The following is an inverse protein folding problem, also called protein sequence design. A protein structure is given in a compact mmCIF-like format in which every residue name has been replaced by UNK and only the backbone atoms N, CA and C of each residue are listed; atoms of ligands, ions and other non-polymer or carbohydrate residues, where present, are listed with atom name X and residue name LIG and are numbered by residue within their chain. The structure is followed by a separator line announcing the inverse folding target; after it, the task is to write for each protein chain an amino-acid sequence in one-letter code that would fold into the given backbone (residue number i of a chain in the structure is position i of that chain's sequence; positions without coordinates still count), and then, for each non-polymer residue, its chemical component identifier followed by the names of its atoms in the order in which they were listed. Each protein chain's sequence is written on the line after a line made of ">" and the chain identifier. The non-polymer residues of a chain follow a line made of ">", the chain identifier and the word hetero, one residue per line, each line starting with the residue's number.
data_IF_697970622839
#
_entry.id   IF_697970622839
#
_cell.length_a   1.000
_cell.length_b   1.000
_cell.length_c   1.000
_cell.angle_alpha   90.00
_cell.angle_beta   90.00
_cell.angle_gamma   90.00
#
_symmetry.space_group_name_H-M   'P 1'
#
loop_
_entity.id
_entity.type
_entity.pdbx_description
1 polymer ?
#
# COMPACT_ATOMS: atom_id res chain seq x y z
N UNK A 1 -6.33 5.87 -15.09
CA UNK A 1 -6.88 6.57 -15.84
C UNK A 1 -6.69 8.05 -14.94
N UNK A 2 -6.60 8.72 -15.39
CA UNK A 2 -6.41 10.10 -14.49
C UNK A 2 -7.66 10.58 -14.18
N UNK A 3 -7.86 10.96 -12.91
CA UNK A 3 -6.72 11.55 -11.61
C UNK A 3 -6.22 10.44 -10.86
N UNK A 4 -6.61 9.53 -11.11
CA UNK A 4 -6.22 8.32 -10.36
C UNK A 4 -5.35 7.15 -11.17
N UNK A 5 -3.99 6.96 -11.00
CA UNK A 5 -3.00 5.76 -11.54
C UNK A 5 -3.41 5.10 -10.22
N UNK A 6 -4.05 3.97 -10.77
CA UNK A 6 -3.77 2.59 -10.04
C UNK A 6 -3.53 1.46 -11.34
N UNK A 7 -1.82 0.99 -10.67
CA UNK A 7 -2.14 -0.24 -11.44
C UNK A 7 -1.86 -1.60 -10.63
N UNK A 8 -2.63 -2.21 -11.25
CA UNK A 8 -3.09 -3.86 -10.50
C UNK A 8 -1.50 -4.66 -9.97
N UNK A 9 -1.35 -4.96 -8.69
CA UNK A 9 -0.08 -5.17 -8.36
C UNK A 9 0.76 -4.23 -7.76
N UNK A 10 0.77 -3.29 -7.58
CA UNK A 10 1.73 -1.71 -7.82
C UNK A 10 2.32 -2.08 -6.16
N UNK A 11 1.15 -2.48 -5.00
CA UNK A 11 1.64 -2.78 -3.86
C UNK A 11 1.81 -4.29 -3.39
N UNK A 12 1.68 -4.85 -4.18
CA UNK A 12 2.15 -6.41 -3.73
C UNK A 12 3.41 -7.10 -3.18
N UNK A 13 4.57 -6.15 -3.99
CA UNK A 13 5.99 -6.37 -3.20
C UNK A 13 6.03 -5.89 -2.54
N UNK A 14 5.42 -4.77 -1.40
CA UNK A 14 5.68 -3.93 -0.57
C UNK A 14 4.74 -5.21 0.96
N UNK A 15 3.52 -5.70 0.68
CA UNK A 15 3.06 -6.70 0.75
C UNK A 15 3.90 -7.54 1.69
N UNK A 16 4.06 -8.30 0.25
CA UNK A 16 5.31 -9.38 0.63
C UNK A 16 6.53 -9.01 1.63
N UNK A 17 6.62 -8.13 1.52
CA UNK A 17 8.04 -7.65 2.05
C UNK A 17 7.52 -7.31 3.69
N UNK A 18 6.20 -6.80 3.66
CA UNK A 18 5.12 -6.69 5.02
C UNK A 18 5.74 -8.14 6.11
N UNK A 19 5.39 -9.37 4.74
CA UNK A 19 5.29 -10.85 5.94
C UNK A 19 6.73 -10.52 5.98
N UNK A 20 7.74 -10.51 5.53
CA UNK A 20 8.80 -11.00 6.04
C UNK A 20 9.38 -10.27 7.18
N UNK A 21 9.78 -8.64 7.12
CA UNK A 21 10.12 -8.20 8.31
C UNK A 21 10.15 -6.61 8.19
N UNK A 22 9.96 -6.06 9.07
CA UNK A 22 9.85 -4.44 9.03
C UNK A 22 10.94 -3.65 8.38
N UNK A 23 11.99 -3.87 8.53
CA UNK A 23 13.06 -3.76 8.17
C UNK A 23 13.12 -4.04 6.64
N UNK A 24 12.46 -5.11 5.83
CA UNK A 24 12.22 -5.39 4.44
C UNK A 24 11.15 -4.51 4.02
N UNK A 25 10.05 -4.00 4.62
CA UNK A 25 8.60 -3.20 4.33
C UNK A 25 9.05 -2.27 3.73
N UNK A 26 10.08 -1.45 5.02
CA UNK A 26 10.47 -0.47 4.96
C UNK A 26 11.37 0.28 3.63
N UNK A 27 12.73 -0.77 3.32
CA UNK A 27 13.39 -0.72 2.77
C UNK A 27 12.91 -1.13 0.83
N UNK A 28 12.04 -1.61 0.92
CA UNK A 28 10.68 -1.76 -0.33
C UNK A 28 10.04 -0.53 -0.71
N UNK A 29 9.49 -0.35 0.32
CA UNK A 29 8.64 1.41 0.13
C UNK A 29 9.42 1.93 -0.12
N UNK A 30 10.46 2.20 0.34
CA UNK A 30 11.44 3.56 -0.26
C UNK A 30 12.12 3.13 -1.38
N UNK A 31 12.62 1.99 -1.74
CA UNK A 31 13.51 1.77 -2.76
C UNK A 31 12.21 2.30 -3.90
N UNK A 32 11.23 1.87 -4.29
CA UNK A 32 9.80 2.31 -5.04
C UNK A 32 9.93 3.41 -5.73
N UNK A 33 9.37 4.47 -4.32
CA UNK A 33 9.79 6.03 -4.41
C UNK A 33 11.06 6.44 -4.49
N UNK A 34 12.57 5.44 -4.61
CA UNK A 34 13.52 6.16 -5.14
C UNK A 34 13.79 5.82 -6.71
N UNK A 35 12.89 4.27 -7.35
CA UNK A 35 12.98 4.23 -8.01
C UNK A 35 11.78 5.03 -8.93
N UNK A 36 11.23 5.43 -8.82
CA UNK A 36 10.18 6.56 -9.60
C UNK A 36 10.45 7.58 -9.53
N UNK A 37 11.61 8.12 -9.16
CA UNK A 37 12.48 9.67 -9.03
C UNK A 37 13.52 9.41 -10.01
N UNK A 38 14.26 8.08 -9.95
CA UNK A 38 14.86 8.08 -11.26
C UNK A 38 14.12 7.44 -12.91
N UNK A 39 12.89 7.11 -12.44
CA UNK A 39 12.87 6.93 -13.75
C UNK A 39 11.86 7.82 -14.10
N UNK A 40 12.20 9.14 -13.61
CA UNK A 40 11.28 10.61 -13.80
C UNK A 40 10.13 10.72 -13.67
N UNK A 41 9.24 9.89 -12.98
CA UNK A 41 7.84 10.07 -12.60
C UNK A 41 7.49 11.52 -12.27
N UNK A 42 6.25 11.91 -12.48
CA UNK A 42 5.65 13.20 -11.55
C UNK A 42 6.19 13.42 -10.12
N UNK A 43 6.94 14.18 -9.25
CA UNK A 43 7.29 14.32 -8.37
C UNK A 43 5.72 13.88 -7.21
N UNK A 44 4.49 14.70 -7.36
CA UNK A 44 3.27 14.02 -6.49
C UNK A 44 3.25 12.13 -6.52
N UNK A 45 3.71 11.74 -7.81
CA UNK A 45 3.38 10.06 -7.72
C UNK A 45 4.37 9.88 -6.37
N UNK A 46 6.18 10.44 -6.66
CA UNK A 46 7.01 9.77 -5.89
C UNK A 46 7.00 10.15 -4.46
N UNK A 47 6.20 11.14 -4.14
CA UNK A 47 6.23 11.76 -2.85
C UNK A 47 5.04 10.30 -2.29
N UNK A 48 4.14 10.44 -2.61
CA UNK A 48 2.82 9.04 -3.16
C UNK A 48 3.16 7.88 -2.62
N UNK A 49 4.08 7.84 -3.26
CA UNK A 49 5.05 6.24 -2.93
C UNK A 49 6.28 6.32 -2.09
N UNK A 50 6.97 7.82 -1.40
CA UNK A 50 7.38 7.77 -0.57
C UNK A 50 6.29 7.35 0.46
N UNK A 51 5.18 7.89 0.91
CA UNK A 51 4.18 8.07 2.02
C UNK A 51 3.93 6.37 2.04
N UNK A 52 3.94 5.58 1.29
CA UNK A 52 3.93 3.66 1.38
C UNK A 52 4.69 3.71 2.76
N UNK A 53 5.86 4.07 3.19
CA UNK A 53 6.56 3.82 4.16
C UNK A 53 5.63 3.56 5.71
N UNK A 54 5.04 4.67 5.85
CA UNK A 54 3.90 4.35 6.50
C UNK A 54 3.40 3.62 7.35
N UNK A 55 2.62 3.23 6.29
CA UNK A 55 1.71 1.70 6.36
C UNK A 55 2.38 0.59 6.53
N UNK A 56 3.19 0.17 5.78
CA UNK A 56 4.69 -0.61 5.42
C UNK A 56 5.06 -0.83 6.96
N UNK A 57 5.80 0.20 7.17
CA UNK A 57 6.11 0.27 8.85
C UNK A 57 5.22 -0.35 9.51
N UNK A 58 4.08 0.56 9.89
CA UNK A 58 3.09 0.21 10.63
C UNK A 58 2.58 -1.44 10.92
N UNK A 59 1.80 -2.01 9.53
CA UNK A 59 1.23 -3.25 9.31
C UNK A 59 2.54 -4.13 9.52
N UNK A 60 3.72 -3.55 8.92
CA UNK A 60 4.81 -5.21 9.43
C UNK A 60 5.17 -5.04 10.74
N UNK A 61 5.19 -4.16 11.72
CA UNK A 61 5.60 -3.98 13.33
C UNK A 61 4.06 -4.71 13.70
N UNK A 62 3.15 -4.53 13.17
CA UNK A 62 2.00 -5.38 13.45
C UNK A 62 1.94 -6.63 13.53
N UNK A 63 1.67 -7.18 12.58
CA UNK A 63 2.33 -8.42 12.26
C UNK A 63 3.39 -9.21 13.30
N UNK A 64 4.56 -8.77 13.52
CA UNK A 64 5.70 -8.95 13.79
C UNK A 64 4.94 -9.35 15.88
N UNK A 65 4.09 -8.44 15.98
CA UNK A 65 3.53 -8.43 17.55
C UNK A 65 2.34 -9.33 17.51
N UNK A 66 2.30 -9.84 16.31
CA UNK A 66 0.73 -10.13 16.05
C UNK A 66 0.03 -11.14 15.11
N UNK A 67 1.60 -12.49 15.16
CA UNK A 67 1.78 -13.64 14.37
C UNK A 67 0.87 -14.24 13.33
N UNK A 68 -0.16 -14.18 14.39
CA UNK A 68 -1.96 -15.31 13.80
C UNK A 68 -2.67 -14.13 13.15
N UNK A 69 -3.01 -12.82 13.01
CA UNK A 69 -3.41 -12.09 12.38
C UNK A 69 -3.58 -12.29 11.29
N UNK A 70 -3.15 -13.24 10.09
CA UNK A 70 -3.41 -14.18 9.15
C UNK A 70 -4.17 -15.16 8.87
N UNK A 71 -3.58 -16.01 10.44
CA UNK A 71 -4.63 -16.88 10.00
C UNK A 71 -5.98 -17.19 10.09
N UNK A 72 -6.72 -16.53 10.12
CA UNK A 72 -8.14 -16.33 9.84
C UNK A 72 -8.40 -15.22 8.98
N UNK A 73 -9.43 -15.34 8.03
CA UNK A 73 -10.20 -14.65 7.30
C UNK A 73 -10.54 -13.35 7.93
N UNK A 74 -11.40 -13.24 8.48
CA UNK A 74 -12.06 -12.09 9.26
C UNK A 74 -10.33 -11.00 9.85
N UNK A 75 -9.92 -11.68 10.41
CA UNK A 75 -8.75 -10.83 11.34
C UNK A 75 -8.12 -10.88 9.69
N UNK A 76 -7.40 -10.79 8.81
CA UNK A 76 -6.74 -10.85 7.57
C UNK A 76 -7.10 -9.79 7.07
N UNK A 77 -8.97 -9.42 6.84
CA UNK A 77 -9.96 -8.72 6.33
C UNK A 77 -9.77 -7.48 7.08
N UNK A 78 -9.65 -7.51 8.52
CA UNK A 78 -10.13 -6.25 9.47
C UNK A 78 -8.31 -5.95 9.40
N UNK A 79 -7.21 -6.46 9.13
CA UNK A 79 -6.07 -6.25 9.14
C UNK A 79 -5.68 -5.15 7.49
N UNK A 80 -6.23 -5.98 6.97
CA UNK A 80 -6.46 -5.26 5.21
C UNK A 80 -6.66 -3.98 4.97
N UNK A 81 -8.23 -3.80 5.50
CA UNK A 81 -8.65 -2.42 5.87
C UNK A 81 -8.35 -1.54 6.74
N UNK A 82 -6.97 -2.04 7.81
CA UNK A 82 -6.92 -0.74 8.37
C UNK A 82 -5.63 -0.17 8.01
N UNK A 83 -4.48 -1.11 7.49
CA UNK A 83 -3.73 -0.68 6.40
C UNK A 83 -4.07 0.06 5.10
N UNK A 84 -5.04 -0.63 4.87
CA UNK A 84 -5.66 0.48 3.76
C UNK A 84 -6.16 1.65 3.83
N UNK A 85 -7.03 1.82 4.80
CA UNK A 85 -7.23 3.12 5.61
C UNK A 85 -6.19 4.11 5.89
N UNK A 86 -5.05 3.51 6.11
CA UNK A 86 -3.49 4.27 6.90
C UNK A 86 -3.17 4.91 5.63
N UNK A 87 -2.51 3.93 4.28
CA UNK A 87 -2.43 4.40 3.40
C UNK A 87 -2.93 5.14 2.38
N UNK A 88 -4.35 4.85 2.58
CA UNK A 88 -5.29 6.62 1.66
C UNK A 88 -5.55 7.42 2.56
N UNK A 89 -5.40 7.22 3.70
CA UNK A 89 -5.23 8.73 4.58
C UNK A 89 -4.21 9.06 4.29
N UNK A 90 -2.74 8.79 4.01
CA UNK A 90 -1.39 8.98 3.85
C UNK A 90 -1.48 9.63 2.49
N UNK A 91 -2.43 9.26 1.27
CA UNK A 91 -2.28 9.33 -0.21
C UNK A 91 -3.31 10.96 -0.23
N UNK A 92 -4.23 10.73 0.69
CA UNK A 92 -4.55 12.18 0.83
C UNK A 92 -4.06 13.16 0.79
N UNK A 93 -3.55 13.62 1.99
CA UNK A 93 -2.74 14.09 3.25
C UNK A 93 -1.35 14.27 1.83
N UNK A 94 -0.85 13.62 1.28
CA UNK A 94 -0.02 14.28 0.30
C UNK A 94 -0.26 14.65 -1.44
N UNK A 95 -1.37 14.64 -1.48
CA UNK A 95 -2.09 15.30 -2.66
C UNK A 95 -2.39 16.32 -2.32
N UNK A 96 -2.98 16.66 -0.97
CA UNK A 96 -3.70 17.81 -0.88
C UNK A 96 -2.99 19.64 -0.83
N UNK A 97 -1.48 19.10 -0.52
CA UNK A 97 -0.34 20.60 -1.11
C UNK A 97 -0.83 20.35 -2.27
N UNK A 98 -0.63 19.89 -3.31
CA UNK A 98 -0.63 20.06 -4.99
C UNK A 98 -1.51 20.29 -5.27
N UNK A 99 -3.33 19.72 -4.59
CA UNK A 99 -3.99 20.16 -5.10
C UNK A 99 -4.57 21.58 -4.75
N UNK A 100 -4.32 22.31 -3.71
CA UNK A 100 -4.66 23.28 -3.50
C UNK A 100 -3.09 24.37 -3.83
N UNK A 101 -2.14 23.78 -4.80
CA UNK A 101 -1.27 24.64 -4.59
C UNK A 101 -1.35 24.63 -6.79
N UNK A 102 -2.35 24.46 -6.92
CA UNK A 102 -2.45 24.45 -8.85
C UNK A 102 -1.62 23.76 -9.29
N UNK A 103 -0.26 22.58 -8.08
CA UNK A 103 0.35 22.14 -9.10
C UNK A 103 -0.47 20.40 -9.50
N UNK A 104 -1.65 20.10 -10.13
CA UNK A 104 -1.99 18.98 -10.64
C UNK A 104 -2.46 19.20 -11.98
N UNK A 105 -3.03 18.25 -12.48
CA UNK A 105 -3.07 18.09 -14.16
C UNK A 105 -4.86 18.73 -14.28
N UNK A 106 -5.17 19.38 -15.01
CA UNK A 106 -6.46 19.53 -15.10
C UNK A 106 -7.59 18.55 -15.12
N UNK A 107 -7.52 17.57 -14.76
CA UNK A 107 -8.74 16.09 -15.04
C UNK A 107 -8.94 16.12 -13.38
N UNK A 108 -7.81 16.73 -12.25
CA UNK A 108 -7.80 16.67 -11.14
C UNK A 108 -9.29 18.00 -10.84
N UNK A 109 -8.77 18.79 -11.34
CA UNK A 109 -10.32 20.20 -10.76
C UNK A 109 -10.91 19.86 -11.57
N UNK A 110 -11.27 19.48 -12.30
CA UNK A 110 -12.72 19.32 -13.27
C UNK A 110 -13.62 18.62 -12.43
N UNK A 111 -13.20 17.57 -11.63
CA UNK A 111 -14.60 16.69 -10.82
C UNK A 111 -14.26 17.43 -9.47
N UNK A 112 -13.68 18.71 -9.18
CA UNK A 112 -13.55 19.16 -7.46
C UNK A 112 -12.53 17.98 -6.87
N UNK A 113 -12.52 18.74 -5.42
CA UNK A 113 -11.91 18.27 -4.74
C UNK A 113 -12.83 16.92 -3.75
N UNK A 114 -13.70 17.15 -3.81
CA UNK A 114 -14.16 15.60 -3.00
C UNK A 114 -14.00 14.81 -4.02
N UNK A 115 -14.45 14.55 -5.35
CA UNK A 115 -14.75 12.99 -6.08
C UNK A 115 -13.14 13.41 -6.26
N UNK A 116 -12.36 14.14 -6.95
CA UNK A 116 -10.56 13.71 -7.53
C UNK A 116 -9.99 13.49 -6.34
N UNK A 117 -9.60 13.95 -5.08
CA UNK A 117 -8.84 13.43 -3.90
C UNK A 117 -9.58 12.58 -2.94
N UNK A 118 -10.77 12.74 -2.32
CA UNK A 118 -11.55 12.14 -1.17
C UNK A 118 -11.62 10.80 -1.93
N UNK A 119 -12.02 10.78 -2.84
CA UNK A 119 -12.97 9.64 -3.67
C UNK A 119 -12.07 8.77 -4.30
N UNK A 120 -11.71 9.48 -5.32
CA UNK A 120 -10.52 8.21 -6.00
C UNK A 120 -9.37 8.59 -5.72
N UNK A 121 -8.81 8.99 -5.06
CA UNK A 121 -7.29 9.05 -4.55
C UNK A 121 -7.67 8.08 -3.08
N UNK A 122 -8.13 8.46 -2.16
CA UNK A 122 -8.43 8.26 -0.88
C UNK A 122 -9.40 6.87 -0.88
N UNK A 123 -10.57 6.89 -0.81
CA UNK A 123 -10.98 5.72 -0.88
C UNK A 123 -10.77 4.70 -2.52
N UNK A 124 -10.42 5.01 -3.34
CA UNK A 124 -9.63 4.23 -4.66
C UNK A 124 -8.60 3.26 -4.24
N UNK A 125 -7.89 3.97 -3.43
CA UNK A 125 -6.35 3.50 -2.71
C UNK A 125 -6.81 2.92 -1.58
N UNK A 126 -7.59 2.50 -0.87
CA UNK A 126 -8.46 1.76 0.43
C UNK A 126 -8.57 0.40 -0.70
N UNK A 127 -9.25 0.66 -1.58
CA UNK A 127 -10.07 -0.49 -2.12
C UNK A 127 -8.79 -1.49 -2.93
N UNK A 128 -8.09 -0.66 -3.73
CA UNK A 128 -7.40 -0.99 -4.70
C UNK A 128 -5.89 -1.23 -3.31
N UNK A 129 -5.77 -1.30 -2.57
CA UNK A 129 -4.58 -1.64 -1.41
C UNK A 129 -5.57 -3.21 -0.74
N UNK A 130 -6.82 -3.14 -0.52
CA UNK A 130 -7.30 -4.10 -0.12
C UNK A 130 -6.98 -5.35 -1.18
N UNK A 131 -7.10 -5.36 -2.62
CA UNK A 131 -6.96 -6.15 -3.84
C UNK A 131 -5.54 -6.65 -3.60
N UNK A 132 -4.50 -5.55 -4.04
CA UNK A 132 -3.47 -5.96 -3.78
C UNK A 132 -2.71 -7.04 -2.20
N UNK A 133 -3.33 -6.65 -1.71
CA UNK A 133 -3.49 -7.37 -0.50
C UNK A 133 -3.73 -8.84 -0.32
N UNK A 134 -4.81 -8.58 -1.08
CA UNK A 134 -5.23 -10.16 -1.85
C UNK A 134 -4.61 -10.89 -2.39
N UNK A 135 -4.05 -10.41 -3.74
CA UNK A 135 -2.86 -11.06 -4.58
C UNK A 135 -1.35 -11.10 -3.62
N UNK A 136 -1.00 -10.36 -2.46
CA UNK A 136 0.13 -10.53 -2.09
C UNK A 136 0.06 -12.05 -1.17
N UNK A 137 -1.11 -12.19 -1.09
CA UNK A 137 -1.05 -13.75 0.42
C UNK A 137 -1.01 -14.54 -0.67
N UNK A 138 -2.15 -14.51 -2.07
CA UNK A 138 -2.04 -15.47 -2.87
C UNK A 138 -0.71 -16.07 -3.16
N UNK A 139 0.21 -14.98 -3.77
CA UNK A 139 1.16 -15.45 -4.10
C UNK A 139 2.25 -15.57 -2.83
N UNK A 140 2.17 -14.99 -1.75
CA UNK A 140 2.97 -15.43 -0.67
C UNK A 140 2.78 -17.04 0.23
N UNK A 141 1.71 -17.70 -0.43
CA UNK A 141 1.12 -19.22 0.78
C UNK A 141 2.26 -20.20 0.18
N UNK A 142 2.62 -20.08 -1.35
CA UNK A 142 3.62 -20.99 -2.21
C UNK A 142 4.49 -20.84 -1.93
N UNK A 143 5.15 -19.22 -1.76
CA UNK A 143 6.26 -18.76 -1.44
C UNK A 143 6.86 -19.00 -0.06
N UNK A 144 6.06 -19.13 0.81
CA UNK A 144 6.62 -18.95 1.88
C UNK A 144 6.66 -20.45 2.31
N UNK A 145 6.24 -21.30 1.64
CA UNK A 145 6.70 -23.16 1.95
C UNK A 145 8.08 -23.12 1.35
N UNK A 146 8.57 -22.34 0.27
CA UNK A 146 9.84 -22.86 -0.25
C UNK A 146 10.90 -22.00 0.46
N UNK A 147 10.48 -21.06 1.65
CA UNK A 147 12.05 -20.22 1.57
C UNK A 147 11.92 -20.31 2.73
N UNK A 148 13.13 -20.75 3.58
CA UNK A 148 13.17 -20.97 4.86
C UNK A 148 13.63 -19.37 5.53
N UNK A 149 12.73 -18.59 5.84
CA UNK A 149 13.02 -17.58 6.78
C UNK A 149 13.08 -17.27 8.08
N UNK A 150 13.50 -17.06 8.89
CA UNK A 150 13.67 -17.01 10.51
C UNK A 150 12.52 -16.68 11.08
N UNK A 151 11.80 -15.64 10.59
CA UNK A 151 10.46 -14.59 11.03
C UNK A 151 9.69 -14.63 9.94
N UNK A 152 8.98 -15.00 9.89
CA UNK A 152 7.88 -15.21 8.77
C UNK A 152 6.57 -14.89 9.05
N UNK A 153 5.68 -14.56 8.48
CA UNK A 153 4.15 -14.29 9.21
C UNK A 153 3.57 -15.36 8.08
N UNK A 154 3.09 -16.58 8.59
CA UNK A 154 2.18 -18.04 8.45
C UNK A 154 1.17 -17.61 7.88
N UNK A 155 0.81 -17.40 6.58
CA UNK A 155 -1.12 -16.97 5.50
C UNK A 155 -1.39 -18.78 5.64
N UNK A 156 -1.99 -18.93 6.39
CA UNK A 156 -3.11 -20.43 6.70
C UNK A 156 -3.72 -19.97 7.02
N UNK A 157 -5.19 -19.88 6.59
CA UNK A 157 -6.87 -19.83 6.60
C UNK A 157 -7.34 -21.68 6.54
N UNK A 158 -7.07 -21.94 8.02
CA UNK A 158 -8.13 -22.82 7.67
C UNK A 158 -9.24 -22.82 7.58
N UNK A 159 -9.79 -23.42 6.56
CA UNK A 159 -10.92 -23.65 6.23
C UNK A 159 -12.10 -24.47 6.91
#
# INVERSE_FOLDING_TARGET
>A
MEPASFTLASHVAIFIAMFISPATAVFVAAGTAVGFLLAGFPIVIVIRAASHVVFAAAGSVYLKKHPDTLKTFKSSQVFSLATGLLHGICEVIVVMPFYFGNNMSSAYYAKGFIVSVVLLVGVGTVVHSMIDFYLAQAIWKPVSKAVKLPEKVSVNYNA
#
